data_IF_414310758296
#
_entry.id   IF_414310758296
#
_cell.length_a   1.000
_cell.length_b   1.000
_cell.length_c   1.000
_cell.angle_alpha   90.00
_cell.angle_beta   90.00
_cell.angle_gamma   90.00
#
_symmetry.space_group_name_H-M   'P 1'
#
loop_
_entity.id
_entity.type
_entity.pdbx_description
1 polymer ?
#
# COMPACT_ATOMS: atom_id res chain seq x y z
N UNK A 1 -30.64 6.75 -2.10
CA UNK A 1 -29.43 7.05 -2.77
C UNK A 1 -29.08 8.56 -2.97
N UNK A 2 -28.05 9.17 -3.01
CA UNK A 2 -27.32 9.22 -3.86
C UNK A 2 -25.61 8.86 -3.18
N UNK A 3 -24.64 8.73 -3.17
CA UNK A 3 -24.05 8.35 -4.63
C UNK A 3 -22.71 7.47 -4.19
N UNK A 4 -22.65 6.42 -4.79
CA UNK A 4 -21.62 5.61 -4.45
C UNK A 4 -20.45 5.19 -6.03
N UNK A 5 -21.13 5.63 -7.28
CA UNK A 5 -20.99 5.17 -8.44
C UNK A 5 -20.85 6.36 -9.44
N UNK A 6 -20.53 7.25 -9.61
CA UNK A 6 -20.38 8.02 -10.36
C UNK A 6 -18.90 9.20 -10.30
N UNK A 7 -17.88 8.32 -10.50
CA UNK A 7 -16.67 9.07 -10.78
C UNK A 7 -15.88 8.51 -11.84
N UNK A 8 -15.71 7.29 -12.03
CA UNK A 8 -14.84 6.66 -12.68
C UNK A 8 -14.91 5.17 -13.00
N UNK A 9 -15.99 5.11 -14.49
CA UNK A 9 -16.53 4.02 -14.87
C UNK A 9 -15.25 3.06 -15.77
N UNK A 10 -14.07 3.51 -15.44
CA UNK A 10 -13.00 2.34 -16.33
C UNK A 10 -11.61 2.79 -15.74
N UNK A 11 -11.40 2.48 -14.94
CA UNK A 11 -9.66 1.87 -14.36
C UNK A 11 -9.71 0.31 -13.48
N UNK A 12 -9.02 -0.32 -13.91
CA UNK A 12 -8.76 -1.44 -13.54
C UNK A 12 -8.64 -1.46 -11.87
N UNK A 13 -9.01 -2.71 -11.32
CA UNK A 13 -8.88 -3.19 -10.01
C UNK A 13 -7.52 -3.10 -8.80
N UNK A 14 -6.67 -2.23 -9.69
CA UNK A 14 -5.56 -1.89 -8.90
C UNK A 14 -5.38 -0.33 -8.04
N UNK A 15 -5.71 -0.45 -6.74
CA UNK A 15 -5.45 0.36 -5.95
C UNK A 15 -4.12 1.01 -5.95
N UNK A 16 -4.22 2.58 -7.07
CA UNK A 16 -3.05 3.49 -7.64
C UNK A 16 -2.27 3.13 -5.72
N UNK A 17 -0.91 3.15 -6.41
CA UNK A 17 0.03 2.63 -5.32
C UNK A 17 -0.16 4.42 -4.38
N UNK A 18 -0.40 5.43 -5.40
CA UNK A 18 0.06 6.72 -4.58
C UNK A 18 -1.63 7.54 -3.77
N UNK A 19 -2.88 6.34 -4.47
CA UNK A 19 -4.14 6.58 -3.17
C UNK A 19 -3.72 5.79 -1.58
N UNK A 20 -2.94 4.63 -1.95
CA UNK A 20 -2.72 3.67 -0.92
C UNK A 20 -1.73 4.59 -0.32
N UNK A 21 -0.67 5.09 -0.11
CA UNK A 21 -0.02 5.35 0.57
C UNK A 21 -0.48 7.07 1.25
N UNK A 22 -1.55 7.51 0.43
CA UNK A 22 -2.22 9.04 0.94
C UNK A 22 -2.87 8.59 1.57
N UNK A 23 -3.64 7.19 1.87
CA UNK A 23 -4.81 6.64 2.95
C UNK A 23 -3.49 6.19 3.95
N UNK A 24 -2.26 5.52 3.48
CA UNK A 24 -1.84 5.14 4.45
C UNK A 24 -1.54 6.39 6.11
N UNK A 25 -0.82 7.24 5.43
CA UNK A 25 -0.57 8.36 5.44
C UNK A 25 -1.69 9.00 6.64
N UNK A 26 -2.80 9.23 6.11
CA UNK A 26 -3.52 9.55 6.97
C UNK A 26 -4.08 8.97 8.23
N UNK A 27 -4.08 7.05 7.71
CA UNK A 27 -4.51 6.31 8.76
C UNK A 27 -3.20 5.91 9.96
N UNK A 28 -2.44 6.17 9.65
CA UNK A 28 -1.18 5.59 10.77
C UNK A 28 -0.01 7.20 10.86
N UNK A 29 -0.32 7.94 10.39
CA UNK A 29 0.44 9.62 10.29
C UNK A 29 1.82 9.46 9.28
N UNK A 30 1.77 10.70 8.81
CA UNK A 30 2.72 10.77 7.77
C UNK A 30 4.01 10.49 8.34
N UNK A 31 5.14 9.24 8.10
CA UNK A 31 6.32 9.27 8.27
C UNK A 31 7.18 9.44 6.84
N UNK A 32 8.11 10.52 6.19
CA UNK A 32 8.83 9.82 5.39
C UNK A 32 9.49 9.07 5.39
N UNK A 33 9.72 7.94 5.96
CA UNK A 33 10.38 6.51 6.35
C UNK A 33 9.17 5.68 5.97
N UNK A 34 8.22 5.71 6.63
CA UNK A 34 6.83 4.81 6.16
C UNK A 34 6.48 4.87 4.42
N UNK A 35 6.59 6.41 3.87
CA UNK A 35 6.50 6.05 2.68
C UNK A 35 7.18 5.62 1.78
N UNK A 36 8.77 5.59 1.92
CA UNK A 36 10.19 5.00 1.50
C UNK A 36 9.48 3.32 1.81
N UNK A 37 9.36 3.03 2.68
CA UNK A 37 8.95 1.60 3.13
C UNK A 37 8.15 1.16 2.11
N UNK A 38 6.70 1.76 2.00
CA UNK A 38 6.09 1.36 1.32
C UNK A 38 5.84 1.38 -0.19
N UNK A 39 6.60 2.24 -0.63
CA UNK A 39 7.46 2.49 -1.85
C UNK A 39 8.14 1.33 -2.45
N UNK A 40 9.24 1.07 -1.72
CA UNK A 40 10.23 -0.33 -1.68
C UNK A 40 9.50 -1.40 -2.09
N UNK A 41 8.62 -1.84 -0.88
CA UNK A 41 7.50 -2.98 -0.91
C UNK A 41 7.05 -3.09 -2.19
N UNK A 42 5.97 -1.80 -2.86
CA UNK A 42 5.39 -1.73 -3.96
C UNK A 42 6.26 -2.13 -5.54
N UNK A 43 7.25 -1.75 -5.38
CA UNK A 43 8.35 -1.80 -6.54
C UNK A 43 9.02 -2.78 -7.07
N UNK A 44 9.77 -3.62 -5.57
CA UNK A 44 10.02 -5.27 -5.92
C UNK A 44 9.33 -6.07 -6.54
N UNK A 45 10.13 -6.88 -7.17
CA UNK A 45 9.65 -7.69 -8.07
C UNK A 45 10.11 -9.12 -7.49
N UNK A 46 10.34 -8.81 -6.37
CA UNK A 46 10.33 -10.49 -5.78
C UNK A 46 9.66 -10.90 -4.34
N UNK A 47 9.53 -11.61 -4.36
CA UNK A 47 8.34 -11.88 -2.51
C UNK A 47 9.44 -11.70 -2.05
N UNK A 48 10.54 -12.45 -1.46
CA UNK A 48 11.76 -12.31 -0.55
C UNK A 48 12.03 -10.62 -0.25
N UNK A 49 12.01 -9.67 -1.56
CA UNK A 49 12.47 -8.20 -0.96
C UNK A 49 11.21 -7.97 -0.48
N UNK A 50 10.23 -7.97 -0.99
CA UNK A 50 9.00 -7.79 -0.40
C UNK A 50 8.53 -7.92 1.11
N UNK A 51 9.20 -9.16 1.45
CA UNK A 51 8.81 -9.49 2.70
C UNK A 51 9.84 -8.76 3.49
N UNK A 52 11.06 -8.75 3.19
CA UNK A 52 12.24 -7.72 3.84
C UNK A 52 11.89 -6.06 3.76
N UNK A 53 11.10 -5.21 3.01
CA UNK A 53 10.44 -4.46 2.90
C UNK A 53 9.18 -4.14 4.37
N UNK A 54 8.34 -5.26 3.87
CA UNK A 54 7.35 -5.25 5.15
C UNK A 54 7.60 -5.76 6.15
N UNK A 55 8.82 -6.71 6.85
CA UNK A 55 9.52 -6.77 8.28
C UNK A 55 9.66 -5.36 8.39
N UNK A 56 10.64 -4.60 7.76
CA UNK A 56 11.44 -3.23 7.80
C UNK A 56 9.71 -2.00 8.30
N UNK A 57 8.84 -2.38 7.64
CA UNK A 57 8.10 -1.61 7.61
C UNK A 57 7.08 -1.68 9.08
N UNK A 58 7.16 -3.31 9.61
CA UNK A 58 6.26 -3.70 10.73
C UNK A 58 7.67 -2.95 12.22
N UNK A 59 8.77 -3.34 11.81
CA UNK A 59 9.74 -3.05 13.00
C UNK A 59 9.57 -1.49 13.00
N UNK A 60 9.53 -0.23 12.02
CA UNK A 60 9.44 0.74 12.51
C UNK A 60 8.01 1.42 12.72
N UNK A 61 6.99 0.87 11.69
CA UNK A 61 5.53 1.16 12.07
C UNK A 61 4.59 0.12 12.11
N UNK A 62 4.27 -0.32 13.33
CA UNK A 62 3.90 -1.69 13.38
C UNK A 62 2.23 -1.24 12.80
N UNK A 63 1.68 -0.04 13.34
CA UNK A 63 0.53 0.52 12.89
C UNK A 63 0.02 0.53 11.25
N UNK A 64 1.35 1.18 10.20
CA UNK A 64 1.21 1.30 9.52
C UNK A 64 1.41 -0.29 8.31
N UNK A 65 2.53 -1.20 9.34
CA UNK A 65 2.52 -2.30 8.66
C UNK A 65 0.64 -3.08 8.79
N UNK A 66 0.28 -3.54 9.80
CA UNK A 66 -0.92 -3.83 10.29
C UNK A 66 -2.20 -3.47 9.61
N UNK A 67 -2.20 -2.02 8.90
CA UNK A 67 -3.10 -1.20 7.87
C UNK A 67 -2.75 -1.67 6.51
N UNK A 68 -1.78 -2.05 6.23
CA UNK A 68 -1.01 -2.26 4.92
C UNK A 68 -1.80 -4.19 4.91
N UNK A 69 -1.37 -4.73 5.69
CA UNK A 69 -1.94 -6.15 5.41
C UNK A 69 -3.20 -6.21 5.83
N UNK A 70 -3.92 -6.08 6.04
CA UNK A 70 -5.13 -5.44 5.93
C UNK A 70 -5.93 -5.26 4.55
N UNK A 71 -5.03 -4.75 3.76
CA UNK A 71 -4.95 -4.99 1.84
C UNK A 71 -4.33 -5.72 0.85
N UNK A 72 -5.28 -6.03 -0.04
CA UNK A 72 -4.88 -7.18 -0.67
C UNK A 72 -3.34 -7.14 -1.89
N UNK A 73 -2.28 -7.94 -1.64
CA UNK A 73 -0.97 -7.31 -1.76
C UNK A 73 -1.24 -6.88 -3.78
N UNK A 74 -1.80 -8.14 -4.12
CA UNK A 74 -2.17 -8.52 -5.63
C UNK A 74 -2.55 -7.00 -6.46
N UNK A 75 -2.84 -6.18 -5.39
CA UNK A 75 -3.74 -4.63 -5.99
C UNK A 75 -2.66 -3.58 -6.07
N UNK A 76 -1.61 -4.19 -5.59
CA UNK A 76 -0.72 -2.64 -5.10
C UNK A 76 0.94 -3.46 -5.36
N UNK A 77 1.32 -4.17 -5.30
CA UNK A 77 2.65 -4.73 -5.36
C UNK A 77 3.04 -5.36 -6.67
N UNK A 78 3.91 -5.16 -6.74
CA UNK A 78 4.59 -6.33 -8.17
C UNK A 78 5.11 -7.63 -8.35
N UNK A 79 5.39 -7.74 -7.11
CA UNK A 79 6.10 -9.13 -6.58
C UNK A 79 4.90 -9.75 -6.50
N UNK A 80 3.50 -9.77 -6.59
CA UNK A 80 2.23 -10.11 -6.01
C UNK A 80 1.00 -10.04 -7.57
N UNK A 81 1.76 -9.52 -8.45
CA UNK A 81 1.06 -8.76 -9.51
C UNK A 81 1.02 -10.80 -10.93
#
# INVERSE_FOLDING_TARGET
MPALDEVFPSSEKRHCTRHLVTNLSAACGSSARVKELFWEAARVTTVSEFQVAMRSLSDYNKPSYDWLVDKPYYHWSRSHF
#
